data_IF_383142267456
#
_entry.id   IF_383142267456
#
_cell.length_a   1.000
_cell.length_b   1.000
_cell.length_c   1.000
_cell.angle_alpha   90.00
_cell.angle_beta   90.00
_cell.angle_gamma   90.00
#
_symmetry.space_group_name_H-M   'P 1'
#
loop_
_entity.id
_entity.type
_entity.pdbx_description
1 polymer ?
#
# COMPACT_ATOMS: atom_id res chain seq x y z
N UNK A 1 29.37 14.76 -51.19
CA UNK A 1 27.61 14.58 -51.58
C UNK A 1 27.13 14.33 -50.19
N UNK A 2 25.97 15.56 -49.89
CA UNK A 2 25.67 15.62 -49.24
C UNK A 2 23.59 15.25 -49.79
N UNK A 3 23.26 15.68 -48.39
CA UNK A 3 22.60 14.85 -47.32
C UNK A 3 21.00 14.94 -47.32
N UNK A 4 20.27 13.81 -46.39
CA UNK A 4 18.79 13.85 -46.52
C UNK A 4 18.25 13.42 -44.87
N UNK A 5 18.52 14.00 -43.60
CA UNK A 5 17.03 15.10 -43.48
C UNK A 5 15.89 14.18 -43.46
N UNK A 6 15.63 13.70 -42.23
CA UNK A 6 14.16 13.46 -41.78
C UNK A 6 13.73 14.70 -40.96
N UNK A 7 12.53 15.41 -41.56
CA UNK A 7 11.53 16.15 -40.91
C UNK A 7 10.98 16.22 -39.85
N UNK A 8 11.11 16.48 -38.29
CA UNK A 8 10.02 16.59 -37.42
C UNK A 8 8.70 16.96 -37.58
N UNK A 9 7.49 16.66 -37.83
CA UNK A 9 6.23 17.55 -38.54
C UNK A 9 5.57 18.15 -37.10
N UNK A 10 5.59 19.15 -37.05
CA UNK A 10 4.69 19.86 -36.11
C UNK A 10 3.43 20.15 -36.95
N UNK A 11 2.10 19.79 -36.37
CA UNK A 11 0.85 20.46 -36.83
C UNK A 11 0.10 21.38 -35.60
N UNK A 12 -0.07 22.59 -36.10
CA UNK A 12 -0.72 23.44 -35.08
C UNK A 12 -2.56 23.21 -35.38
N UNK A 13 -3.18 23.67 -34.43
CA UNK A 13 -4.82 23.54 -34.30
C UNK A 13 -4.85 24.84 -33.45
N UNK A 14 -5.02 25.87 -34.04
CA UNK A 14 -5.82 26.98 -33.92
C UNK A 14 -7.04 26.76 -33.19
N UNK A 15 -7.70 27.84 -32.65
CA UNK A 15 -8.11 29.10 -32.82
C UNK A 15 -9.17 29.54 -31.70
N UNK A 16 -9.24 31.07 -31.92
CA UNK A 16 -10.52 31.91 -31.29
C UNK A 16 -9.79 32.34 -30.14
N UNK A 17 -9.43 33.93 -30.12
CA UNK A 17 -10.69 34.71 -30.49
C UNK A 17 -11.05 35.65 -29.10
N UNK A 18 -10.92 37.09 -28.54
CA UNK A 18 -10.92 38.02 -29.48
C UNK A 18 -10.56 39.34 -28.37
N UNK A 19 -9.77 40.44 -28.73
CA UNK A 19 -9.88 41.58 -28.22
C UNK A 19 -10.22 42.47 -26.88
N UNK A 20 -9.71 43.51 -26.53
CA UNK A 20 -9.92 45.02 -26.08
C UNK A 20 -9.95 45.51 -24.98
N UNK A 21 -8.95 46.24 -24.91
CA UNK A 21 -8.63 47.23 -24.13
C UNK A 21 -9.58 47.73 -23.32
N UNK A 22 -9.87 48.93 -21.95
CA UNK A 22 -9.72 49.63 -21.94
C UNK A 22 -9.02 50.63 -20.45
N UNK A 23 -8.57 52.02 -20.82
CA UNK A 23 -7.77 52.45 -19.67
C UNK A 23 -8.43 53.01 -18.87
N UNK A 24 -8.16 53.49 -17.78
CA UNK A 24 -8.59 54.19 -16.70
C UNK A 24 -8.12 54.50 -15.41
N UNK A 25 -6.80 55.41 -15.03
CA UNK A 25 -6.37 55.89 -13.71
C UNK A 25 -7.36 56.29 -12.80
N UNK A 26 -7.60 55.91 -11.43
CA UNK A 26 -7.33 56.91 -10.34
C UNK A 26 -7.52 56.41 -9.02
N UNK A 27 -6.22 56.88 -8.20
CA UNK A 27 -6.61 57.44 -6.92
C UNK A 27 -7.88 56.34 -5.94
N UNK A 28 -6.92 56.21 -4.86
CA UNK A 28 -7.92 55.60 -3.34
C UNK A 28 -7.16 54.67 -2.47
N UNK A 29 -6.02 55.07 -1.77
CA UNK A 29 -5.57 54.31 -0.49
C UNK A 29 -6.77 54.14 0.24
N UNK A 30 -7.13 52.88 0.53
CA UNK A 30 -7.16 52.02 1.89
C UNK A 30 -6.45 50.92 2.26
N UNK A 31 -5.56 51.60 3.15
CA UNK A 31 -5.37 50.34 4.23
C UNK A 31 -6.08 50.00 4.91
N UNK A 32 -6.67 48.67 4.72
CA UNK A 32 -7.38 47.67 5.34
C UNK A 32 -6.27 46.89 6.19
N UNK A 33 -5.95 47.18 7.30
CA UNK A 33 -5.62 46.10 8.40
C UNK A 33 -6.31 45.28 8.41
N UNK A 34 -5.47 43.97 8.56
CA UNK A 34 -6.12 42.76 8.49
C UNK A 34 -5.53 41.85 9.73
N UNK A 35 -6.29 42.00 10.95
CA UNK A 35 -5.86 41.44 12.19
C UNK A 35 -5.74 40.03 11.80
N UNK A 36 -4.57 39.44 11.77
CA UNK A 36 -4.41 38.20 12.54
C UNK A 36 -4.14 37.18 11.39
N UNK A 37 -3.23 37.00 10.79
CA UNK A 37 -2.57 36.00 10.43
C UNK A 37 -1.86 35.14 11.06
N UNK A 38 -3.25 34.49 11.94
CA UNK A 38 -2.63 32.74 12.59
C UNK A 38 -2.08 32.46 11.90
N UNK A 39 -0.77 32.01 11.50
CA UNK A 39 -0.08 31.18 11.30
C UNK A 39 -0.82 29.86 11.62
N UNK A 40 -1.74 28.98 10.75
CA UNK A 40 -2.19 27.33 11.49
C UNK A 40 -0.88 26.89 10.90
N UNK A 41 -0.50 26.38 11.92
CA UNK A 41 0.52 25.25 12.23
C UNK A 41 -0.22 23.98 11.35
N UNK A 42 0.18 24.12 9.95
CA UNK A 42 -0.46 22.74 9.27
C UNK A 42 0.44 21.73 9.46
N UNK A 43 -0.07 20.87 10.76
CA UNK A 43 0.40 20.38 10.69
C UNK A 43 0.56 18.44 9.86
N UNK A 44 1.36 18.82 9.23
CA UNK A 44 1.63 17.54 8.14
C UNK A 44 1.70 16.72 8.32
N UNK A 45 0.47 15.33 8.37
CA UNK A 45 1.08 14.64 8.92
C UNK A 45 0.90 13.43 8.13
N UNK A 46 1.97 13.46 8.16
CA UNK A 46 2.78 12.15 7.35
C UNK A 46 2.73 10.79 7.51
N UNK A 47 1.43 10.05 7.61
CA UNK A 47 1.50 8.96 8.10
C UNK A 47 1.85 7.86 7.27
N UNK A 48 3.07 7.46 7.80
CA UNK A 48 3.90 6.12 6.96
C UNK A 48 3.21 5.21 8.57
N UNK A 49 2.17 4.27 7.76
CA UNK A 49 1.46 3.68 8.58
C UNK A 49 2.79 2.01 9.13
N UNK A 50 3.39 2.55 9.95
CA UNK A 50 4.55 1.48 10.67
C UNK A 50 3.89 1.18 11.96
N UNK A 51 2.82 0.05 12.14
CA UNK A 51 2.19 -0.32 13.26
C UNK A 51 2.66 -1.76 13.50
N UNK A 52 3.25 -1.60 14.78
CA UNK A 52 3.87 -3.09 14.71
C UNK A 52 2.96 -4.10 14.76
N UNK A 53 3.06 -5.59 14.34
CA UNK A 53 2.30 -6.25 14.21
C UNK A 53 1.88 -7.28 15.66
N UNK A 54 2.36 -6.86 16.55
CA UNK A 54 2.19 -7.18 17.78
C UNK A 54 0.76 -6.06 18.59
N UNK A 55 0.77 -5.10 18.42
CA UNK A 55 0.19 -4.13 18.55
C UNK A 55 -1.34 -4.23 17.19
N UNK A 56 -1.39 -5.56 16.54
CA UNK A 56 -2.53 -5.34 15.79
C UNK A 56 -3.70 -6.09 16.55
N UNK A 57 -4.73 -5.98 16.62
CA UNK A 57 -5.32 -6.64 17.50
C UNK A 57 -6.69 -6.85 16.15
N UNK A 58 -7.37 -8.46 15.73
CA UNK A 58 -7.75 -8.45 14.67
C UNK A 58 -9.27 -8.31 15.25
N UNK A 59 -10.24 -8.26 14.46
CA UNK A 59 -11.94 -7.47 15.21
C UNK A 59 -12.61 -9.38 14.60
N UNK A 60 -13.32 -9.67 15.18
CA UNK A 60 -14.56 -10.69 15.20
C UNK A 60 -13.57 -11.97 15.33
N UNK A 61 -13.76 -12.94 14.64
CA UNK A 61 -13.22 -13.89 14.13
C UNK A 61 -12.29 -14.25 13.47
N UNK A 62 -11.53 -13.01 13.40
CA UNK A 62 -9.40 -13.16 12.55
C UNK A 62 -8.82 -13.03 12.82
N UNK A 63 -7.68 -13.98 12.67
CA UNK A 63 -6.55 -14.17 12.98
C UNK A 63 -5.67 -13.29 11.85
N UNK A 64 -4.55 -12.86 12.69
CA UNK A 64 -3.28 -12.44 12.17
C UNK A 64 -1.94 -13.41 11.76
N UNK A 65 -2.17 -13.80 10.84
CA UNK A 65 -1.03 -14.44 10.72
C UNK A 65 0.45 -14.53 9.44
N UNK A 66 1.26 -14.31 10.08
CA UNK A 66 2.53 -14.23 9.80
C UNK A 66 2.75 -15.15 8.58
N UNK A 67 3.45 -14.50 7.59
CA UNK A 67 3.58 -15.76 6.42
C UNK A 67 5.20 -16.00 6.38
N UNK A 68 5.25 -17.48 6.31
CA UNK A 68 6.74 -17.71 6.24
C UNK A 68 7.45 -17.68 4.99
N UNK A 69 8.86 -16.82 5.40
CA UNK A 69 9.62 -16.65 3.76
C UNK A 69 9.75 -18.22 3.07
N UNK A 70 9.91 -17.98 1.93
CA UNK A 70 10.30 -19.02 1.09
C UNK A 70 12.09 -18.99 0.44
N UNK A 71 12.26 -20.02 0.84
CA UNK A 71 13.66 -20.51 0.10
C UNK A 71 13.50 -20.39 -0.82
N UNK A 72 14.95 -19.21 -1.56
CA UNK A 72 14.39 -19.03 -3.22
C UNK A 72 15.33 -20.52 -4.08
N UNK A 73 16.37 -21.07 -3.46
CA UNK A 73 16.52 -22.79 -3.60
C UNK A 73 16.15 -23.85 -3.13
N UNK A 74 15.10 -24.54 -4.13
CA UNK A 74 15.12 -26.02 -3.74
C UNK A 74 16.16 -26.79 -3.04
N UNK A 75 15.66 -27.87 -2.37
CA UNK A 75 16.51 -28.86 -1.73
C UNK A 75 17.74 -29.26 -2.66
N UNK A 76 17.09 -29.39 -3.40
CA UNK A 76 18.26 -29.99 -5.49
C UNK A 76 19.48 -28.89 -5.16
N UNK A 77 19.36 -27.44 -4.62
CA UNK A 77 20.65 -26.37 -5.62
C UNK A 77 20.09 -25.77 -6.59
N UNK A 78 18.63 -25.83 -7.14
CA UNK A 78 17.74 -25.50 -8.36
C UNK A 78 17.50 -24.42 -7.75
N UNK A 79 17.90 -23.15 -8.58
CA UNK A 79 17.40 -21.56 -8.40
C UNK A 79 15.77 -21.80 -8.89
N UNK A 80 14.59 -21.76 -8.08
CA UNK A 80 12.99 -21.73 -8.37
C UNK A 80 12.25 -20.11 -8.92
N UNK A 81 12.07 -20.37 -10.05
CA UNK A 81 11.03 -19.04 -10.04
C UNK A 81 10.05 -18.52 -9.09
N UNK A 82 9.57 -17.09 -9.40
CA UNK A 82 9.21 -16.59 -7.92
C UNK A 82 7.13 -17.04 -8.39
N UNK A 83 7.33 -17.72 -9.49
CA UNK A 83 5.50 -18.14 -9.79
C UNK A 83 5.87 -20.02 -9.59
N UNK A 84 6.59 -20.61 -9.45
CA UNK A 84 6.48 -21.94 -8.85
C UNK A 84 6.44 -22.16 -7.45
N UNK A 85 7.64 -21.45 -6.77
CA UNK A 85 7.34 -21.23 -5.42
C UNK A 85 5.54 -20.32 -5.14
N UNK A 86 4.82 -20.42 -5.35
CA UNK A 86 3.69 -19.99 -5.20
C UNK A 86 2.47 -21.73 -5.16
N UNK A 87 2.87 -22.45 -5.83
CA UNK A 87 2.24 -23.55 -5.99
C UNK A 87 2.63 -24.75 -4.90
N UNK A 88 3.88 -24.85 -4.37
CA UNK A 88 4.35 -26.03 -3.51
C UNK A 88 4.17 -25.35 -1.99
N UNK A 89 3.48 -24.07 -1.92
CA UNK A 89 3.48 -23.75 -0.32
C UNK A 89 1.94 -23.74 -0.59
N UNK A 90 1.54 -24.68 0.42
CA UNK A 90 0.56 -24.82 1.41
C UNK A 90 0.44 -23.60 2.03
N UNK A 91 -0.75 -22.40 2.35
CA UNK A 91 0.11 -21.07 2.74
C UNK A 91 0.47 -21.48 4.52
N UNK A 92 1.50 -22.10 4.55
CA UNK A 92 2.13 -22.13 6.08
C UNK A 92 2.18 -20.56 6.73
N UNK A 93 2.10 -20.67 8.09
CA UNK A 93 2.69 -18.97 8.38
C UNK A 93 2.11 -19.50 10.12
N UNK A 94 2.68 -18.23 10.68
CA UNK A 94 2.33 -18.38 12.93
C UNK A 94 1.56 -17.54 12.58
N UNK A 95 0.70 -17.64 13.85
CA UNK A 95 -0.48 -16.98 14.41
C UNK A 95 -0.10 -15.59 15.07
N UNK A 96 0.07 -15.15 15.36
CA UNK A 96 0.93 -13.49 16.09
C UNK A 96 -0.34 -13.26 16.83
N UNK A 97 -1.75 -12.94 16.50
CA UNK A 97 -2.75 -12.90 17.49
C UNK A 97 -4.04 -12.81 16.79
N UNK A 98 -5.13 -13.38 17.88
CA UNK A 98 -6.01 -13.70 17.79
C UNK A 98 -7.43 -12.68 17.43
N UNK A 99 -8.46 -12.96 17.30
CA UNK A 99 -9.68 -11.77 17.61
C UNK A 99 -10.11 -12.27 18.33
N UNK A 100 -11.27 -11.72 18.87
CA UNK A 100 -12.60 -12.01 20.46
C UNK A 100 -13.36 -13.03 20.12
N UNK A 101 -13.51 -13.45 18.53
CA UNK A 101 -14.63 -14.29 18.82
C UNK A 101 -13.96 -16.09 19.02
N UNK A 102 -12.44 -16.25 18.25
CA UNK A 102 -11.89 -17.15 18.07
C UNK A 102 -11.62 -17.88 19.13
N UNK A 103 -12.12 -19.26 19.11
CA UNK A 103 -11.97 -20.22 20.64
C UNK A 103 -10.65 -21.36 20.53
N UNK A 104 -10.99 -21.72 18.97
CA UNK A 104 -9.41 -23.30 18.49
C UNK A 104 -8.26 -22.73 18.16
N UNK A 105 -7.72 -21.68 18.42
CA UNK A 105 -6.36 -21.70 17.79
C UNK A 105 -5.92 -20.68 18.80
N UNK A 106 -4.65 -20.30 19.36
CA UNK A 106 -4.21 -19.63 19.95
C UNK A 106 -2.89 -19.30 19.15
N UNK A 107 -2.03 -17.61 19.78
CA UNK A 107 -0.94 -17.37 19.20
C UNK A 107 0.65 -17.90 19.48
N UNK A 108 1.15 -18.25 18.37
CA UNK A 108 2.15 -18.53 18.50
C UNK A 108 2.45 -20.41 18.03
N UNK A 109 1.40 -20.43 16.99
CA UNK A 109 1.07 -21.74 16.62
C UNK A 109 1.02 -21.81 15.22
N UNK A 110 1.94 -22.79 14.58
CA UNK A 110 1.99 -23.06 13.13
C UNK A 110 0.18 -23.19 12.60
N UNK A 111 -0.03 -22.75 11.26
CA UNK A 111 -0.84 -22.98 11.00
C UNK A 111 -1.07 -23.70 9.44
N UNK A 112 -1.85 -24.09 8.51
CA UNK A 112 -2.23 -24.08 7.15
C UNK A 112 -3.74 -23.98 7.27
N UNK A 113 -3.62 -22.88 5.57
CA UNK A 113 -4.91 -21.61 5.47
C UNK A 113 -4.78 -21.70 4.01
N UNK A 114 -6.02 -21.46 3.58
CA UNK A 114 -6.43 -21.47 2.30
C UNK A 114 -6.52 -19.43 1.69
N UNK A 115 -5.67 -19.40 0.60
CA UNK A 115 -5.74 -18.24 -0.24
C UNK A 115 -6.62 -17.51 -0.21
N UNK A 116 -7.60 -18.72 -0.40
CA UNK A 116 -8.90 -17.89 -0.82
C UNK A 116 -9.47 -16.27 -0.39
N UNK A 117 -9.68 -16.52 1.11
CA UNK A 117 -9.91 -15.34 1.91
C UNK A 117 -8.83 -14.20 2.62
N UNK A 118 -7.66 -14.74 2.08
CA UNK A 118 -6.15 -14.23 2.99
C UNK A 118 -5.97 -12.87 2.32
N UNK A 119 -6.12 -12.09 3.69
CA UNK A 119 -6.07 -10.43 3.06
C UNK A 119 -4.61 -10.19 3.65
N UNK A 120 -4.08 -10.18 2.54
CA UNK A 120 -2.53 -9.68 2.72
C UNK A 120 -2.15 -7.93 2.78
N UNK A 121 -1.30 -7.66 3.91
CA UNK A 121 -1.45 -6.66 5.10
C UNK A 121 0.12 -6.05 4.97
N UNK A 122 0.56 -5.09 4.95
CA UNK A 122 1.97 -4.43 4.81
C UNK A 122 2.05 -3.34 6.00
N UNK A 123 2.22 -4.15 7.19
CA UNK A 123 2.10 -3.57 8.36
C UNK A 123 3.39 -2.81 9.03
N UNK A 124 4.45 -2.30 7.63
CA UNK A 124 5.97 -1.55 7.86
C UNK A 124 6.71 -2.86 8.53
N UNK A 125 6.75 -3.78 8.20
CA UNK A 125 7.72 -4.77 9.19
C UNK A 125 7.84 -5.21 7.06
N UNK A 126 9.61 -5.88 6.83
CA UNK A 126 10.07 -6.84 5.88
C UNK A 126 9.26 -8.29 5.89
N UNK A 127 8.48 -8.10 6.25
CA UNK A 127 7.29 -9.46 6.65
C UNK A 127 6.00 -9.51 6.42
N UNK A 128 5.99 -10.27 5.48
CA UNK A 128 4.16 -10.34 5.13
C UNK A 128 3.71 -10.81 5.91
N UNK A 129 1.97 -10.14 5.95
CA UNK A 129 1.58 -10.53 6.86
C UNK A 129 0.00 -10.44 6.26
N UNK A 130 -1.07 -11.70 6.93
CA UNK A 130 -2.15 -11.87 6.36
C UNK A 130 -3.25 -12.05 7.38
N UNK A 131 -4.64 -11.29 7.12
CA UNK A 131 -5.65 -11.53 7.82
C UNK A 131 -6.57 -12.97 6.90
N UNK A 132 -6.96 -13.88 7.86
CA UNK A 132 -7.49 -14.72 7.80
C UNK A 132 -8.61 -14.83 8.47
N UNK A 133 -10.10 -16.05 8.57
CA UNK A 133 -10.93 -16.11 9.52
C UNK A 133 -10.37 -17.36 10.13
N UNK A 134 -11.06 -17.72 10.92
CA UNK A 134 -10.66 -18.88 11.75
C UNK A 134 -11.13 -20.34 10.90
N UNK A 135 -12.29 -19.72 10.44
CA UNK A 135 -13.41 -21.10 9.38
C UNK A 135 -12.16 -20.96 7.93
N UNK A 136 -11.28 -20.77 7.97
CA UNK A 136 -10.41 -19.99 6.75
C UNK A 136 -9.15 -21.24 7.06
N UNK A 137 -8.92 -21.74 8.27
CA UNK A 137 -7.52 -22.38 9.02
C UNK A 137 -8.06 -24.15 8.32
N UNK A 138 -7.00 -24.56 7.81
CA UNK A 138 -7.31 -25.83 7.60
C UNK A 138 -6.37 -27.07 8.62
N UNK A 139 -5.51 -26.49 8.98
CA UNK A 139 -4.53 -27.18 10.35
C UNK A 139 -3.90 -26.75 11.17
N UNK A 140 -3.93 -26.97 12.53
CA UNK A 140 -2.22 -26.42 12.77
C UNK A 140 -1.16 -27.44 12.98
N UNK A 141 -0.35 -27.36 13.04
CA UNK A 141 0.94 -27.47 12.73
C UNK A 141 1.72 -28.14 13.76
N UNK A 142 2.03 -29.26 14.57
CA UNK A 142 2.21 -29.59 15.62
C UNK A 142 3.70 -29.86 15.78
#
# INVERSE_FOLDING_TARGET
MAPSVLAAAASPFLLHGSAASRSGSSLGTVAAAAPGRRAASALRVRASIKCDPSKVAPQSDRVLVRLEQIPEKSAGGVLLPKSAVKFERYLMGEILSVGADVSEVEAGKKVLFSDINAYEVDLGTEEKHCFCRESDLLAVVA
#
